data_IF_183256906566
#
_entry.id   IF_183256906566
#
_cell.length_a   1.000
_cell.length_b   1.000
_cell.length_c   1.000
_cell.angle_alpha   90.00
_cell.angle_beta   90.00
_cell.angle_gamma   90.00
#
_symmetry.space_group_name_H-M   'P 1'
#
loop_
_entity.id
_entity.type
_entity.pdbx_description
1 polymer ?
#
# COMPACT_ATOMS: atom_id res chain seq x y z
N UNK A 1 20.70 3.43 -6.46
CA UNK A 1 20.88 2.50 -5.06
C UNK A 1 20.11 2.46 -4.19
N UNK A 2 20.19 1.71 -3.15
CA UNK A 2 19.40 1.01 -2.23
C UNK A 2 20.30 1.43 -0.89
N UNK A 3 19.79 2.61 -0.28
CA UNK A 3 19.92 3.29 1.03
C UNK A 3 19.58 2.78 2.35
N UNK A 4 18.74 1.94 2.41
CA UNK A 4 18.17 1.07 3.32
C UNK A 4 17.34 0.35 3.00
N UNK A 5 17.90 -1.29 3.44
CA UNK A 5 17.12 -2.29 3.57
C UNK A 5 16.68 -3.07 5.29
N UNK A 6 14.76 -3.28 4.89
CA UNK A 6 14.89 -4.13 6.24
C UNK A 6 13.43 -4.90 5.83
N UNK A 7 13.55 -5.88 6.98
CA UNK A 7 13.15 -6.95 6.46
C UNK A 7 11.59 -6.57 7.60
N UNK A 8 10.44 -6.57 6.85
CA UNK A 8 9.16 -6.41 7.61
C UNK A 8 8.42 -7.77 8.01
N UNK A 9 8.23 -8.71 7.74
CA UNK A 9 8.09 -9.74 8.00
C UNK A 9 9.08 -10.82 7.32
N UNK A 10 9.99 -11.50 8.18
CA UNK A 10 11.22 -12.29 7.83
C UNK A 10 10.88 -13.58 7.03
N UNK A 11 11.54 -13.14 5.95
CA UNK A 11 11.88 -13.73 4.66
C UNK A 11 10.49 -14.30 3.63
N UNK A 12 9.45 -13.24 3.89
CA UNK A 12 8.19 -12.68 3.36
C UNK A 12 8.10 -11.46 2.83
N UNK A 13 8.13 -10.51 3.44
CA UNK A 13 8.41 -9.05 3.11
C UNK A 13 9.62 -7.71 3.35
N UNK A 14 9.79 -7.44 2.30
CA UNK A 14 10.91 -6.46 2.75
C UNK A 14 10.41 -4.81 2.31
N UNK A 15 11.20 -4.06 2.55
CA UNK A 15 11.34 -2.65 2.55
C UNK A 15 12.43 -2.18 2.11
N UNK A 16 12.82 -0.91 0.91
CA UNK A 16 13.61 -0.88 0.27
C UNK A 16 13.49 0.64 0.42
N UNK A 17 14.37 1.34 1.28
CA UNK A 17 14.56 2.73 0.34
C UNK A 17 15.89 3.01 -0.59
N UNK A 18 15.31 3.82 -1.73
CA UNK A 18 15.92 4.30 -2.68
C UNK A 18 16.36 5.39 -2.96
N UNK A 19 17.56 5.85 -3.76
CA UNK A 19 18.49 6.86 -3.67
C UNK A 19 17.29 7.17 -5.04
N UNK A 20 16.77 7.74 -5.28
CA UNK A 20 16.04 8.27 -6.62
C UNK A 20 15.39 9.87 -7.15
N UNK A 21 16.22 10.40 -6.81
CA UNK A 21 15.63 11.73 -6.66
C UNK A 21 14.40 12.54 -8.06
N UNK A 22 14.57 12.17 -9.38
CA UNK A 22 13.59 12.39 -9.96
C UNK A 22 12.77 12.04 -10.28
N UNK A 23 12.68 10.50 -9.51
CA UNK A 23 10.98 10.19 -9.26
C UNK A 23 10.48 10.50 -8.19
N UNK A 24 11.58 10.49 -6.59
CA UNK A 24 10.64 11.30 -6.11
C UNK A 24 10.29 12.62 -5.76
N UNK A 25 10.79 13.80 -6.94
CA UNK A 25 10.16 14.71 -6.85
C UNK A 25 8.84 14.52 -7.50
N UNK A 26 8.38 13.88 -7.97
CA UNK A 26 7.51 13.90 -8.88
C UNK A 26 6.58 12.78 -8.72
N UNK A 27 6.60 12.16 -7.97
CA UNK A 27 6.02 10.50 -7.81
C UNK A 27 4.71 11.03 -7.15
N UNK A 28 3.77 10.71 -7.02
CA UNK A 28 2.35 10.83 -6.19
C UNK A 28 2.16 9.76 -6.23
N UNK A 29 1.08 9.78 -4.60
CA UNK A 29 0.56 8.56 -4.16
C UNK A 29 -0.41 7.38 -5.46
N UNK A 30 -0.38 6.21 -5.49
CA UNK A 30 -0.87 5.43 -6.35
C UNK A 30 0.36 4.94 -7.70
N UNK A 31 1.14 5.95 -7.49
CA UNK A 31 2.39 5.63 -8.87
C UNK A 31 3.11 4.13 -8.26
N UNK A 32 3.60 3.72 -9.43
CA UNK A 32 4.61 2.66 -8.98
C UNK A 32 6.05 3.25 -10.04
N UNK A 33 6.94 2.22 -9.91
CA UNK A 33 8.40 1.84 -10.56
C UNK A 33 8.27 0.49 -11.27
N UNK A 34 9.33 0.82 -12.67
CA UNK A 34 9.62 -0.69 -13.18
C UNK A 34 11.01 -0.96 -12.33
N UNK A 35 10.56 -1.81 -12.05
CA UNK A 35 12.39 -2.52 -11.55
C UNK A 35 12.74 -3.52 -12.67
N UNK A 36 14.60 -3.32 -12.68
CA UNK A 36 15.44 -4.47 -13.46
C UNK A 36 16.30 -4.78 -12.67
N UNK A 37 16.27 -5.90 -11.61
CA UNK A 37 18.02 -5.59 -10.56
C UNK A 37 18.92 -5.90 -11.46
N UNK A 38 19.13 -6.73 -12.86
CA UNK A 38 20.61 -7.03 -13.35
C UNK A 38 20.02 -7.64 -14.28
N UNK A 39 21.24 -7.40 -15.47
CA UNK A 39 20.97 -7.62 -17.03
C UNK A 39 20.36 -8.92 -16.99
N UNK A 40 20.44 -10.68 -15.98
CA UNK A 40 19.63 -11.06 -16.60
C UNK A 40 18.02 -11.23 -15.62
N UNK A 41 17.60 -10.41 -15.42
CA UNK A 41 16.61 -10.29 -14.35
C UNK A 41 15.57 -9.50 -15.54
N UNK A 42 14.51 -9.92 -15.60
CA UNK A 42 13.00 -8.87 -16.01
C UNK A 42 12.60 -8.14 -15.70
N UNK A 43 12.19 -7.20 -16.11
CA UNK A 43 11.21 -5.66 -15.90
C UNK A 43 10.18 -6.25 -14.86
N UNK A 44 9.52 -5.79 -13.79
CA UNK A 44 8.82 -5.91 -12.75
C UNK A 44 8.04 -4.47 -12.05
N UNK A 45 7.31 -4.67 -12.04
CA UNK A 45 6.65 -3.29 -11.38
C UNK A 45 6.24 -3.54 -9.95
N UNK A 46 7.00 -2.54 -9.31
CA UNK A 46 6.57 -2.33 -7.67
C UNK A 46 5.54 -0.79 -7.06
N UNK A 47 5.07 -0.69 -6.39
CA UNK A 47 3.92 0.62 -5.94
C UNK A 47 4.93 0.67 -4.84
N UNK A 48 4.77 2.77 -5.16
CA UNK A 48 5.72 3.27 -4.62
C UNK A 48 5.02 3.67 -2.90
N UNK A 49 5.56 3.11 -2.05
CA UNK A 49 4.93 3.28 -0.47
C UNK A 49 5.46 4.59 0.03
N UNK A 50 6.08 5.21 0.08
CA UNK A 50 6.52 6.36 0.61
C UNK A 50 7.16 7.03 -0.62
N UNK A 51 7.36 8.87 -0.45
CA UNK A 51 8.43 9.51 -0.96
C UNK A 51 8.81 10.36 -0.18
N UNK A 52 10.22 10.94 -0.32
CA UNK A 52 10.56 11.79 0.78
C UNK A 52 11.33 13.11 -0.52
N UNK A 53 10.17 14.05 -0.99
CA UNK A 53 11.17 14.67 -2.29
C UNK A 53 12.67 15.24 -1.45
N UNK A 54 12.69 15.82 -0.26
CA UNK A 54 14.11 16.49 0.34
C UNK A 54 15.43 15.63 0.14
N UNK A 55 14.76 14.45 0.25
CA UNK A 55 16.07 13.23 0.58
C UNK A 55 16.05 12.65 -0.46
N UNK A 56 15.27 13.26 -1.60
CA UNK A 56 15.60 12.44 -2.84
C UNK A 56 15.14 10.64 -2.94
N UNK A 57 14.34 10.26 -2.09
CA UNK A 57 14.26 8.76 -1.63
C UNK A 57 12.69 8.50 -2.46
N UNK A 58 12.75 7.08 -2.52
CA UNK A 58 11.68 6.20 -2.89
C UNK A 58 11.58 5.45 -1.65
N UNK A 59 10.02 4.93 -1.47
CA UNK A 59 10.10 3.23 -0.08
C UNK A 59 9.25 2.59 -1.41
N UNK A 60 9.48 1.30 -1.35
CA UNK A 60 8.93 0.29 -1.85
C UNK A 60 8.57 -0.60 -0.76
N UNK A 61 7.43 -1.66 -1.41
CA UNK A 61 7.83 -2.46 -0.22
C UNK A 61 6.96 -3.98 -1.10
N UNK A 62 7.76 -4.62 -0.91
CA UNK A 62 7.67 -6.08 -2.19
C UNK A 62 7.08 -7.20 -1.41
N UNK A 63 6.45 -8.48 -1.80
CA UNK A 63 6.72 -9.80 -1.26
C UNK A 63 7.59 -10.69 -2.17
N UNK A 64 8.47 -11.44 -1.24
CA UNK A 64 9.76 -12.33 -1.95
C UNK A 64 9.01 -13.15 -2.19
N UNK A 65 8.54 -13.42 -3.64
CA UNK A 65 8.25 -14.76 -4.09
C UNK A 65 8.39 -14.80 -6.08
N UNK A 66 8.29 -15.06 -6.32
CA UNK A 66 8.91 -15.69 -7.69
C UNK A 66 10.82 -15.37 -7.47
N UNK A 67 11.26 -15.12 -9.29
CA UNK A 67 12.45 -15.17 -9.19
C UNK A 67 13.31 -13.79 -9.25
N UNK A 68 12.22 -12.80 -9.61
CA UNK A 68 12.63 -11.08 -9.57
C UNK A 68 13.02 -10.43 -8.29
N UNK A 69 11.64 -10.57 -7.32
CA UNK A 69 11.59 -10.75 -6.44
C UNK A 69 12.83 -11.17 -5.18
N UNK A 70 12.99 -13.00 -5.63
CA UNK A 70 14.19 -12.91 -4.85
C UNK A 70 15.19 -12.51 -4.74
N UNK A 71 15.92 -12.00 -6.71
CA UNK A 71 16.76 -11.35 -6.93
C UNK A 71 16.99 -10.47 -6.31
N UNK A 72 15.69 -9.15 -6.03
CA UNK A 72 15.91 -8.20 -5.45
C UNK A 72 16.15 -8.19 -3.91
N UNK A 73 15.68 -9.31 -3.36
CA UNK A 73 15.89 -9.85 -2.19
C UNK A 73 17.56 -9.92 -1.66
N UNK A 74 17.94 -10.83 -2.49
CA UNK A 74 19.81 -10.70 -2.46
C UNK A 74 20.93 -9.44 -2.39
N UNK A 75 19.93 -8.59 -3.15
CA UNK A 75 20.53 -7.26 -2.91
C UNK A 75 20.75 -6.64 -1.34
N UNK A 76 21.81 -6.33 -1.08
CA UNK A 76 22.42 -5.04 0.30
C UNK A 76 21.61 -3.88 0.50
N UNK A 77 22.19 -3.28 1.30
CA UNK A 77 22.47 -1.48 1.26
C UNK A 77 23.94 -1.65 0.73
N UNK A 78 23.37 -0.10 -0.33
CA UNK A 78 24.80 0.05 -0.61
C UNK A 78 24.99 -0.15 -2.12
N UNK A 79 24.27 -1.42 -2.70
CA UNK A 79 23.68 -2.19 -3.84
C UNK A 79 22.86 -1.18 -5.01
N UNK A 80 23.42 -1.48 -6.29
CA UNK A 80 22.66 -0.53 -7.02
C UNK A 80 21.73 -1.73 -8.02
N UNK A 81 20.29 -0.95 -8.13
CA UNK A 81 19.36 -1.96 -9.35
C UNK A 81 19.66 -1.17 -10.87
N UNK A 82 19.75 -2.19 -11.66
CA UNK A 82 20.50 -1.76 -12.99
C UNK A 82 19.09 -0.87 -13.68
N UNK A 83 18.42 -0.95 -13.76
CA UNK A 83 17.15 -0.21 -13.69
C UNK A 83 15.92 0.33 -12.83
N UNK A 84 15.47 1.37 -12.81
CA UNK A 84 14.44 2.27 -12.08
C UNK A 84 14.01 3.08 -12.91
N UNK A 85 12.79 2.95 -13.30
CA UNK A 85 11.95 3.45 -14.12
C UNK A 85 10.52 4.14 -13.49
N UNK A 86 10.49 5.29 -13.20
CA UNK A 86 9.49 5.71 -13.20
C UNK A 86 9.12 7.59 -13.00
N UNK A 87 8.38 8.00 -12.35
CA UNK A 87 6.88 7.36 -11.79
C UNK A 87 6.30 6.76 -12.89
N UNK A 88 5.74 5.95 -13.08
CA UNK A 88 4.50 5.07 -13.77
C UNK A 88 3.21 5.25 -13.50
N UNK A 89 1.98 4.90 -14.25
CA UNK A 89 0.88 4.49 -13.61
C UNK A 89 -0.24 6.34 -13.26
N UNK A 90 -1.18 6.09 -13.07
CA UNK A 90 -2.09 7.45 -12.69
C UNK A 90 -2.18 7.26 -11.00
N UNK A 91 -1.74 8.94 -10.88
CA UNK A 91 -2.02 8.89 -9.60
C UNK A 91 -3.64 8.43 -8.87
N UNK A 92 -3.69 8.31 -7.77
CA UNK A 92 -5.06 8.59 -6.75
C UNK A 92 -5.25 9.90 -6.99
N UNK A 93 -6.83 10.44 -7.48
CA UNK A 93 -7.31 10.89 -7.24
C UNK A 93 -7.37 11.45 -5.44
N UNK A 94 -6.82 12.71 -5.06
CA UNK A 94 -7.04 13.15 -3.41
C UNK A 94 -8.49 13.90 -3.64
N UNK A 95 -9.24 14.18 -2.83
CA UNK A 95 -10.46 15.00 -2.54
C UNK A 95 -9.48 15.87 -1.96
N UNK A 96 -10.85 16.84 -1.34
CA UNK A 96 -10.56 17.69 -0.16
C UNK A 96 -11.36 17.99 0.81
N UNK A 97 -10.86 18.28 2.08
CA UNK A 97 -11.76 19.00 3.03
C UNK A 97 -13.04 17.86 4.04
N UNK A 98 -13.01 16.53 3.12
CA UNK A 98 -13.77 15.78 3.95
C UNK A 98 -13.31 14.21 4.60
N UNK A 99 -14.17 13.35 4.97
CA UNK A 99 -13.82 12.22 5.36
C UNK A 99 -13.62 11.15 4.98
N UNK A 100 -12.36 10.38 4.86
CA UNK A 100 -11.99 9.47 3.66
C UNK A 100 -11.43 8.44 4.31
N UNK A 101 -11.87 7.29 3.78
CA UNK A 101 -11.68 5.78 4.21
C UNK A 101 -10.55 5.32 3.86
N UNK A 102 -9.40 5.11 4.09
CA UNK A 102 -8.21 3.84 3.30
C UNK A 102 -8.23 2.62 3.99
N UNK A 103 -8.72 1.61 3.26
CA UNK A 103 -8.72 -0.09 3.92
C UNK A 103 -7.96 -0.41 2.81
N UNK A 104 -6.73 -1.35 3.50
CA UNK A 104 -5.78 -2.25 3.42
C UNK A 104 -5.26 -2.98 3.73
N UNK A 105 -5.15 -4.01 2.84
CA UNK A 105 -5.05 -5.57 2.77
C UNK A 105 -3.75 -6.30 2.66
N UNK A 106 -2.93 -7.00 3.85
CA UNK A 106 -1.35 -7.82 3.61
C UNK A 106 -0.32 -6.49 3.13
N UNK A 107 0.25 -6.61 2.04
CA UNK A 107 1.29 -5.68 1.27
C UNK A 107 0.33 -4.59 0.99
N UNK A 108 -0.99 -4.89 0.69
CA UNK A 108 -1.47 -3.44 0.19
C UNK A 108 -1.53 -2.37 0.72
N UNK A 109 -1.39 -2.26 2.20
CA UNK A 109 -1.12 -1.61 3.34
C UNK A 109 -0.24 -0.38 3.27
N UNK A 110 1.03 -1.10 2.31
CA UNK A 110 1.87 -0.02 1.88
C UNK A 110 1.54 0.99 0.74
N UNK A 111 1.12 0.02 0.13
CA UNK A 111 0.84 1.30 -0.99
C UNK A 111 -0.49 1.69 -0.28
N UNK A 112 -1.14 1.64 0.73
CA UNK A 112 -2.54 2.80 0.67
C UNK A 112 -2.08 3.35 2.18
N UNK A 113 -0.96 3.20 2.40
CA UNK A 113 -0.29 4.26 3.28
C UNK A 113 0.25 5.48 3.08
N UNK A 114 0.98 5.56 1.93
CA UNK A 114 1.53 6.49 0.89
C UNK A 114 0.09 7.47 0.33
N UNK A 115 -1.10 6.48 -0.20
CA UNK A 115 -2.23 7.47 -0.48
C UNK A 115 -3.18 7.61 0.48
N UNK A 116 -3.29 7.24 1.70
CA UNK A 116 -3.57 8.18 2.99
C UNK A 116 -2.69 9.01 3.74
N UNK A 117 -1.41 8.94 3.49
CA UNK A 117 -0.50 10.21 3.61
C UNK A 117 -0.86 11.50 2.50
N UNK A 118 -1.21 10.90 1.70
CA UNK A 118 -1.36 12.01 0.51
C UNK A 118 -2.88 12.73 1.09
N UNK A 119 -3.75 11.94 1.41
CA UNK A 119 -5.27 12.67 1.98
C UNK A 119 -4.98 13.38 3.12
N UNK A 120 -4.06 13.10 3.92
CA UNK A 120 -3.61 13.68 5.20
C UNK A 120 -3.30 15.00 4.88
N UNK A 121 -2.20 14.92 3.97
CA UNK A 121 -1.58 16.15 3.52
C UNK A 121 -2.59 17.00 2.82
N UNK A 122 -3.08 16.69 2.27
CA UNK A 122 -4.61 17.36 1.73
C UNK A 122 -5.73 18.39 2.48
N UNK A 123 -5.45 17.73 3.80
CA UNK A 123 -6.32 18.40 5.10
C UNK A 123 -7.65 17.53 5.55
N UNK A 124 -7.56 16.45 4.61
CA UNK A 124 -8.67 15.61 4.93
C UNK A 124 -8.90 15.10 6.40
N UNK A 125 -10.05 14.44 6.89
CA UNK A 125 -10.35 13.16 8.21
C UNK A 125 -10.28 12.40 7.77
N UNK A 126 -8.74 11.53 8.18
CA UNK A 126 -8.55 10.23 7.32
C UNK A 126 -8.43 9.11 8.57
N UNK A 127 -9.46 8.14 7.99
CA UNK A 127 -9.57 6.70 8.78
C UNK A 127 -8.78 5.66 7.96
N UNK A 128 -7.87 5.12 8.29
CA UNK A 128 -6.98 3.67 7.87
C UNK A 128 -7.78 2.85 8.75
N UNK A 129 -7.80 1.83 7.45
CA UNK A 129 -8.59 0.57 8.22
C UNK A 129 -7.78 -0.68 7.11
N UNK A 130 -6.72 -1.56 8.24
CA UNK A 130 -6.15 -2.77 8.40
C UNK A 130 -6.01 -3.62 8.57
N UNK A 131 -5.86 -4.83 7.31
CA UNK A 131 -6.55 -6.50 7.97
C UNK A 131 -5.18 -6.89 7.31
N UNK A 132 -4.77 -8.25 8.05
CA UNK A 132 -4.02 -9.23 8.03
C UNK A 132 -4.64 -10.73 8.54
N UNK A 133 -4.32 -12.14 8.04
CA UNK A 133 -4.93 -13.04 8.61
C UNK A 133 -4.04 -13.10 10.02
N UNK A 134 -2.98 -12.82 10.64
CA UNK A 134 -2.79 -12.63 11.70
C UNK A 134 -2.02 -11.25 12.55
N UNK A 135 -1.65 -10.81 13.42
CA UNK A 135 -0.90 -9.81 14.10
C UNK A 135 0.34 -9.62 13.49
N UNK A 136 1.17 -10.97 13.33
CA UNK A 136 2.44 -10.66 12.74
C UNK A 136 2.84 -10.62 11.52
N UNK A 137 1.37 -10.15 10.64
CA UNK A 137 1.52 -9.94 9.28
C UNK A 137 1.31 -8.88 8.98
N UNK A 138 0.42 -7.73 10.27
CA UNK A 138 0.12 -6.18 10.28
C UNK A 138 1.61 -5.61 9.54
N UNK A 139 0.98 -4.68 9.11
CA UNK A 139 2.36 -3.64 8.55
C UNK A 139 1.88 -2.01 8.46
N UNK A 140 2.71 -1.05 8.86
CA UNK A 140 2.53 0.14 8.91
C UNK A 140 1.58 0.41 9.57
N UNK A 141 1.16 -0.13 11.21
CA UNK A 141 0.22 -0.03 12.20
C UNK A 141 0.91 1.56 12.69
N UNK A 142 2.01 1.88 12.89
CA UNK A 142 3.08 2.63 13.85
C UNK A 142 2.70 4.09 12.87
N UNK A 143 3.00 4.03 11.94
CA UNK A 143 3.93 4.73 10.73
C UNK A 143 2.18 5.50 10.64
N UNK A 144 1.35 4.64 10.57
CA UNK A 144 -0.48 5.23 10.13
C UNK A 144 -0.74 5.93 11.03
N UNK A 145 -0.53 5.15 12.71
CA UNK A 145 -0.95 5.91 13.75
C UNK A 145 -0.65 7.37 14.10
N UNK A 146 0.94 7.46 13.33
CA UNK A 146 1.31 8.64 13.66
C UNK A 146 0.74 10.40 12.57
N UNK A 147 -0.20 9.58 11.58
CA UNK A 147 -0.95 11.20 10.66
C UNK A 147 -2.65 10.44 10.47
N UNK A 148 -3.01 9.35 10.60
CA UNK A 148 -4.13 9.40 10.82
C UNK A 148 -4.98 9.71 11.51
N UNK A 149 -6.12 10.07 11.56
CA UNK A 149 -7.20 10.75 12.43
C UNK A 149 -7.28 9.17 13.25
N UNK A 150 -7.76 8.31 12.81
CA UNK A 150 -8.25 6.96 13.42
C UNK A 150 -7.38 5.69 12.48
N UNK A 151 -6.60 4.76 13.27
CA UNK A 151 -6.48 3.70 11.95
C UNK A 151 -7.41 2.54 13.30
N UNK A 152 -8.17 1.60 12.63
CA UNK A 152 -8.91 0.23 12.47
C UNK A 152 -8.17 -0.52 12.76
N UNK A 153 -8.21 -1.91 13.08
CA UNK A 153 -7.32 -3.00 12.96
C UNK A 153 -8.03 -3.96 13.08
N UNK A 154 -8.10 -5.30 12.05
CA UNK A 154 -8.88 -6.61 11.82
C UNK A 154 -7.59 -7.64 11.34
N UNK A 155 -7.64 -8.64 12.48
CA UNK A 155 -7.19 -10.22 12.07
C UNK A 155 -8.20 -11.16 12.15
N UNK A 156 -7.90 -12.14 10.57
CA UNK A 156 -8.64 -13.52 10.74
C UNK A 156 -8.74 -14.08 11.70
N UNK A 157 -7.82 -14.10 12.65
CA UNK A 157 -7.94 -15.26 13.34
C UNK A 157 -7.84 -14.89 14.93
N UNK A 158 -8.30 -13.29 14.85
CA UNK A 158 -8.63 -12.87 16.23
C UNK A 158 -7.47 -12.64 17.05
N UNK A 159 -6.04 -12.45 16.23
CA UNK A 159 -5.07 -12.74 17.69
C UNK A 159 -4.55 -11.03 17.69
N UNK A 160 -4.73 -9.88 17.22
CA UNK A 160 -5.18 -8.44 17.22
C UNK A 160 -5.94 -7.60 16.73
N UNK A 161 -6.73 -6.99 17.96
CA UNK A 161 -8.26 -6.02 17.19
C UNK A 161 -9.31 -6.56 16.94
N UNK A 162 -9.73 -6.64 16.19
CA UNK A 162 -11.61 -6.81 15.73
C UNK A 162 -10.85 -8.56 14.95
N UNK A 163 -11.40 -9.45 15.36
CA UNK A 163 -11.25 -10.87 14.99
C UNK A 163 -12.84 -10.35 13.63
N UNK A 164 -12.10 -10.82 12.39
CA UNK A 164 -13.06 -10.35 11.34
C UNK A 164 -12.38 -10.26 10.25
N UNK A 165 -12.93 -9.39 9.54
CA UNK A 165 -12.40 -8.43 7.91
C UNK A 165 -12.79 -7.70 8.19
N UNK A 166 -11.77 -6.96 7.21
CA UNK A 166 -11.83 -5.24 7.06
C UNK A 166 -13.21 -4.38 6.96
N UNK A 167 -14.05 -5.48 6.01
CA UNK A 167 -15.53 -5.08 5.69
C UNK A 167 -16.23 -4.73 6.80
N UNK A 168 -16.17 -5.82 8.23
CA UNK A 168 -16.97 -5.51 9.13
C UNK A 168 -16.93 -3.92 10.20
N UNK A 169 -15.19 -3.34 10.01
CA UNK A 169 -15.25 -2.44 10.56
C UNK A 169 -15.85 -1.40 9.82
N UNK A 170 -15.07 -1.52 8.53
CA UNK A 170 -15.66 -0.71 7.72
C UNK A 170 -16.97 -0.35 7.30
N UNK A 171 -18.09 -1.58 7.73
CA UNK A 171 -19.76 -1.30 7.34
C UNK A 171 -19.98 -0.81 8.89
N UNK A 172 -19.67 -0.76 9.94
CA UNK A 172 -19.45 -0.36 11.10
C UNK A 172 -19.75 1.31 11.09
N UNK A 173 -18.47 1.26 10.55
CA UNK A 173 -17.83 3.23 10.67
C UNK A 173 -18.58 3.61 10.03
N UNK A 174 -19.72 3.15 8.35
CA UNK A 174 -20.35 3.68 7.22
C UNK A 174 -21.62 3.94 8.12
N UNK A 175 -22.34 2.94 8.83
CA UNK A 175 -23.23 3.26 9.85
C UNK A 175 -23.70 4.34 10.33
N UNK A 176 -21.91 4.90 11.43
CA UNK A 176 -22.14 5.87 12.20
C UNK A 176 -21.87 6.80 11.76
N UNK A 177 -21.13 7.18 10.56
CA UNK A 177 -20.72 8.47 9.97
C UNK A 177 -21.22 8.41 8.56
N UNK A 178 -22.55 9.66 8.71
CA UNK A 178 -22.78 9.81 7.32
C UNK A 178 -22.02 10.25 6.08
N UNK A 179 -20.87 10.86 6.54
CA UNK A 179 -20.19 11.75 6.29
C UNK A 179 -18.43 11.73 5.23
N UNK A 180 -19.08 10.60 5.09
CA UNK A 180 -17.59 9.33 4.79
C UNK A 180 -18.04 9.92 2.85
N UNK A 181 -16.88 11.07 2.53
CA UNK A 181 -16.75 10.72 1.34
C UNK A 181 -16.41 9.82 0.15
N UNK A 182 -15.37 9.08 0.29
CA UNK A 182 -14.56 8.40 -0.27
C UNK A 182 -14.19 7.29 0.62
N UNK A 183 -14.27 6.03 0.15
CA UNK A 183 -13.28 4.79 -0.04
C UNK A 183 -11.93 4.31 -0.81
N UNK A 184 -11.38 4.16 -0.31
CA UNK A 184 -10.12 3.94 -1.22
C UNK A 184 -9.09 2.76 -0.66
N UNK A 185 -9.51 1.88 -1.54
CA UNK A 185 -9.11 -0.12 -1.26
C UNK A 185 -7.98 -0.34 -1.65
N UNK A 186 -6.95 -0.97 -1.24
CA UNK A 186 -5.76 -1.45 -1.68
C UNK A 186 -5.51 -2.65 -1.00
N UNK A 187 -5.51 -3.90 -1.82
CA UNK A 187 -5.00 -4.95 -1.07
C UNK A 187 -5.90 -6.43 -2.19
N UNK A 188 -5.87 -7.92 -1.46
CA UNK A 188 -5.93 -8.61 -2.57
C UNK A 188 -7.18 -8.20 -3.25
N UNK A 189 -7.47 -8.71 -4.54
CA UNK A 189 -9.18 -9.04 -4.96
C UNK A 189 -9.82 -9.07 -4.47
N UNK A 190 -10.08 -10.13 -3.72
CA UNK A 190 -11.43 -10.55 -3.17
C UNK A 190 -11.65 -9.32 -2.06
N UNK A 191 -10.81 -9.11 -1.51
CA UNK A 191 -11.16 -7.76 -0.16
C UNK A 191 -11.24 -6.88 -0.89
N UNK A 192 -11.00 -6.24 -2.52
CA UNK A 192 -11.10 -5.01 -2.82
C UNK A 192 -12.31 -4.76 -3.73
N UNK A 193 -13.19 -6.65 -3.96
CA UNK A 193 -14.75 -6.76 -4.22
C UNK A 193 -15.34 -6.36 -3.18
N UNK A 194 -14.79 -7.30 -1.72
CA UNK A 194 -16.02 -7.23 -0.78
C UNK A 194 -15.80 -5.63 0.07
N UNK A 195 -15.16 -4.84 -0.05
CA UNK A 195 -15.25 -3.81 -0.02
C UNK A 195 -16.14 -2.71 -0.76
N UNK A 196 -16.01 -3.11 -2.20
CA UNK A 196 -16.89 -2.04 -3.54
C UNK A 196 -18.14 -3.00 -2.77
N UNK A 197 -18.71 -3.84 -2.27
CA UNK A 197 -20.03 -4.20 -2.30
C UNK A 197 -20.34 -3.94 -0.72
N UNK A 198 -19.60 -3.40 0.26
CA UNK A 198 -19.96 -3.29 1.33
C UNK A 198 -20.46 -1.56 1.06
N UNK A 199 -19.54 -0.77 0.01
CA UNK A 199 -19.79 0.42 0.14
C UNK A 199 -20.71 1.22 -0.37
N UNK A 200 -21.11 0.28 -1.49
CA UNK A 200 -22.27 0.42 -2.51
C UNK A 200 -24.04 0.61 -1.68
N UNK A 201 -24.41 -0.15 -0.74
CA UNK A 201 -25.83 0.73 -0.24
C UNK A 201 -25.73 1.99 0.44
N UNK A 202 -24.24 1.67 0.58
CA UNK A 202 -24.60 3.27 1.38
C UNK A 202 -24.20 4.65 0.50
N UNK A 203 -24.79 4.41 -0.91
CA UNK A 203 -23.75 5.15 -1.43
C UNK A 203 -22.77 6.11 -1.94
N UNK A 204 -21.38 5.42 -1.39
CA UNK A 204 -20.16 5.56 -0.86
C UNK A 204 -19.33 5.68 -2.17
N UNK A 205 -18.31 6.34 -2.88
CA UNK A 205 -17.80 6.89 -4.03
C UNK A 205 -16.59 5.63 -3.09
N UNK A 206 -16.11 4.03 -4.18
CA UNK A 206 -15.46 4.08 -3.63
C UNK A 206 -14.25 3.66 -4.95
N UNK A 207 -13.19 3.38 -4.44
CA UNK A 207 -11.99 3.92 -5.46
C UNK A 207 -11.01 2.53 -5.13
N UNK A 208 -10.85 1.36 -5.87
CA UNK A 208 -9.78 0.46 -5.79
C UNK A 208 -8.74 0.60 -7.24
N UNK A 209 -7.81 0.16 -6.40
CA UNK A 209 -5.97 0.46 -7.15
C UNK A 209 -6.28 -1.14 -7.34
N UNK A 210 -6.26 -1.63 -8.51
CA UNK A 210 -5.27 -2.50 -9.59
C UNK A 210 -4.58 -2.34 -9.97
N UNK A 211 -3.64 -3.54 -9.43
CA UNK A 211 -2.46 -3.08 -10.00
C UNK A 211 -2.51 -4.84 -10.66
N UNK A 212 -2.83 -4.50 -11.82
CA UNK A 212 -3.14 -5.87 -13.04
C UNK A 212 -2.09 -6.71 -12.98
N UNK A 213 -0.73 -6.24 -12.56
CA UNK A 213 0.72 -7.17 -12.48
C UNK A 213 0.62 -7.99 -11.38
N UNK A 214 0.45 -7.25 -10.53
CA UNK A 214 0.42 -8.17 -9.01
C UNK A 214 -0.68 -9.30 -8.84
N UNK A 215 -1.80 -8.72 -9.20
CA UNK A 215 -2.73 -9.87 -9.65
C UNK A 215 -2.70 -11.41 -10.67
N UNK A 216 -1.78 -11.05 -11.66
CA UNK A 216 -1.50 -11.59 -12.64
C UNK A 216 -0.43 -13.02 -11.87
N UNK A 217 0.51 -12.73 -11.17
CA UNK A 217 1.67 -13.61 -10.55
C UNK A 217 0.70 -14.45 -9.43
N UNK A 218 -0.79 -13.92 -8.83
CA UNK A 218 -1.89 -15.09 -8.04
C UNK A 218 -2.67 -16.17 -8.94
N UNK A 219 -2.63 -15.80 -10.38
CA UNK A 219 -3.37 -16.84 -10.93
C UNK A 219 -2.72 -17.85 -11.43
N UNK A 220 -1.41 -18.43 -11.45
CA UNK A 220 -1.05 -19.18 -12.22
C UNK A 220 0.28 -20.32 -11.12
N UNK A 221 -1.59 -21.32 -10.87
CA UNK A 221 -1.30 -22.32 -10.41
C UNK A 221 -2.61 -23.53 -11.02
#
# INVERSE_FOLDING_TARGET
TILHKESLIPGRTSKLVLDAPQIAATAKPGHFVMLRVNEQGERFPLTIADTDPEKGTITIVYLVMGKSTMMLEALSEGDSILDVAGPLGKATHIVKGDSVICVGGGTGIAAMHHIAKGHHKAGNYVIAIIGARSKDLLLFENELKSFCDEVLISTDDGSYGHKGFVTDLLKDRLEKDKKVQEVVAVGPVPMMQAVAGTTLPFGVATTVSLNSLICLLYTSD
#
